data_IF_544555390633
#
_entry.id   IF_544555390633
#
_cell.length_a   1.000
_cell.length_b   1.000
_cell.length_c   1.000
_cell.angle_alpha   90.00
_cell.angle_beta   90.00
_cell.angle_gamma   90.00
#
_symmetry.space_group_name_H-M   'P 1'
#
loop_
_entity.id
_entity.type
_entity.pdbx_description
1 polymer ?
#
# COMPACT_ATOMS: atom_id res chain seq x y z
N UNK A 1 11.39 17.70 14.47
CA UNK A 1 10.11 18.21 15.31
C UNK A 1 9.38 17.26 14.30
N UNK A 2 8.14 16.50 14.93
CA UNK A 2 7.37 15.60 13.80
C UNK A 2 6.45 16.50 13.67
N UNK A 3 5.91 16.59 12.23
CA UNK A 3 4.73 17.10 11.60
C UNK A 3 3.83 16.72 10.99
N UNK A 4 2.74 15.79 12.31
CA UNK A 4 1.76 15.56 12.18
C UNK A 4 0.88 16.19 11.01
N UNK A 5 0.78 17.33 10.76
CA UNK A 5 0.23 17.87 9.99
C UNK A 5 0.54 18.40 8.70
N UNK A 6 1.81 17.98 8.27
CA UNK A 6 2.22 17.26 6.79
C UNK A 6 1.62 15.60 6.41
N UNK A 7 2.23 14.67 7.48
CA UNK A 7 1.39 13.55 7.76
C UNK A 7 0.18 13.44 6.73
N UNK A 8 -0.83 14.39 7.78
CA UNK A 8 -2.22 13.89 7.53
C UNK A 8 -2.70 15.04 5.76
N UNK A 9 -1.68 16.14 5.69
CA UNK A 9 -2.07 16.57 4.21
C UNK A 9 -1.70 15.41 3.40
N UNK A 10 -0.40 15.18 3.44
CA UNK A 10 0.04 13.69 2.92
C UNK A 10 -1.35 12.80 2.75
N UNK A 11 -1.80 12.42 3.54
CA UNK A 11 -2.81 11.33 3.54
C UNK A 11 -3.92 11.86 2.89
N UNK A 12 -4.67 12.68 3.19
CA UNK A 12 -5.70 13.66 2.53
C UNK A 12 -5.38 13.52 0.77
N UNK A 13 -4.38 13.90 0.80
CA UNK A 13 -4.30 14.14 -0.86
C UNK A 13 -3.91 13.02 -1.53
N UNK A 14 -3.61 11.78 -0.95
CA UNK A 14 -3.48 10.76 -1.80
C UNK A 14 -4.70 9.92 -1.14
N UNK A 15 -5.60 10.16 -0.80
CA UNK A 15 -6.85 9.11 -0.10
C UNK A 15 -7.72 10.25 0.31
N UNK A 16 -8.11 11.19 -0.55
CA UNK A 16 -9.40 12.24 -0.38
C UNK A 16 -10.74 10.92 0.42
N UNK A 17 -10.69 9.96 0.78
CA UNK A 17 -11.76 9.38 1.24
C UNK A 17 -12.14 9.02 2.94
N UNK A 18 -10.55 9.78 3.26
CA UNK A 18 -10.03 9.39 4.52
C UNK A 18 -10.84 11.15 5.19
N UNK A 19 -11.97 11.27 6.07
CA UNK A 19 -12.57 12.29 6.39
C UNK A 19 -12.21 12.88 7.36
N UNK A 20 -12.31 12.02 8.49
CA UNK A 20 -11.66 12.08 10.02
C UNK A 20 -10.26 11.47 10.18
N UNK A 21 -9.39 12.34 10.73
CA UNK A 21 -7.78 11.55 11.17
C UNK A 21 -7.50 12.02 12.30
N UNK A 22 -7.37 11.01 12.96
CA UNK A 22 -6.73 11.47 14.58
C UNK A 22 -5.30 10.33 14.34
N UNK A 23 -4.24 10.99 15.02
CA UNK A 23 -3.06 10.77 15.54
C UNK A 23 -2.89 10.80 17.07
N UNK A 24 -2.73 9.43 17.80
CA UNK A 24 -2.46 9.64 19.23
C UNK A 24 -0.84 8.83 19.25
N UNK A 25 -0.49 8.99 21.05
CA UNK A 25 0.26 8.22 21.27
C UNK A 25 0.14 6.77 21.85
N UNK A 26 1.47 6.23 22.04
CA UNK A 26 0.91 4.73 23.20
C UNK A 26 0.01 5.21 24.39
N UNK A 27 0.12 6.10 25.31
CA UNK A 27 -0.72 6.30 26.05
C UNK A 27 -2.61 6.62 26.02
N UNK A 28 -2.47 6.83 24.49
CA UNK A 28 -3.85 6.84 24.29
C UNK A 28 -4.15 8.82 24.44
N UNK A 29 -2.88 10.02 24.73
CA UNK A 29 -3.12 10.95 24.26
C UNK A 29 -3.36 10.97 22.69
N UNK A 30 -4.61 12.03 22.54
CA UNK A 30 -4.26 12.92 20.99
C UNK A 30 -3.69 13.74 20.58
N UNK A 31 -2.66 13.32 19.91
CA UNK A 31 -1.41 14.59 19.27
C UNK A 31 -2.03 15.52 18.62
N UNK A 32 -2.48 15.18 17.31
CA UNK A 32 -3.45 15.62 16.40
C UNK A 32 -4.40 15.18 15.87
N UNK A 33 -5.85 15.65 15.19
CA UNK A 33 -6.52 15.88 14.63
C UNK A 33 -6.82 16.42 13.68
N UNK A 34 -7.53 15.76 12.46
CA UNK A 34 -8.42 16.51 11.50
C UNK A 34 -9.61 16.55 11.06
N UNK A 35 -10.47 16.85 11.36
CA UNK A 35 -11.77 16.91 10.97
C UNK A 35 -12.73 17.32 12.43
N UNK A 36 -14.05 17.48 12.37
CA UNK A 36 -14.99 17.36 13.59
C UNK A 36 -15.25 15.83 14.17
N UNK A 37 -14.05 15.40 14.80
CA UNK A 37 -13.70 13.97 15.16
C UNK A 37 -13.70 14.15 16.84
N UNK A 38 -14.82 13.42 17.53
CA UNK A 38 -14.79 13.58 18.89
C UNK A 38 -14.25 11.88 19.10
N UNK A 39 -13.35 11.75 19.73
CA UNK A 39 -12.71 10.33 19.93
C UNK A 39 -12.22 9.67 21.66
N UNK A 40 -12.23 11.04 22.51
CA UNK A 40 -11.06 11.03 23.20
C UNK A 40 -11.70 10.60 24.32
N UNK A 41 -12.46 9.78 24.35
CA UNK A 41 -13.14 9.18 25.34
C UNK A 41 -12.93 7.35 24.90
N UNK A 42 -12.82 6.89 24.21
CA UNK A 42 -12.75 5.87 23.61
C UNK A 42 -11.50 5.11 22.81
N UNK A 43 -10.31 6.82 22.58
CA UNK A 43 -9.22 5.87 22.60
C UNK A 43 -8.49 4.99 23.48
N UNK A 44 -8.40 5.25 24.67
CA UNK A 44 -7.55 4.01 25.74
C UNK A 44 -8.22 2.99 25.55
N UNK A 45 -9.41 2.41 24.94
CA UNK A 45 -10.30 1.24 24.72
C UNK A 45 -9.47 0.94 23.44
N UNK A 46 -9.66 1.41 22.85
CA UNK A 46 -9.42 1.30 21.38
C UNK A 46 -7.87 0.73 21.30
N UNK A 47 -6.89 1.64 21.74
CA UNK A 47 -5.39 0.76 22.23
C UNK A 47 -4.84 -0.55 22.63
N UNK A 48 -6.39 -0.64 23.93
CA UNK A 48 -6.10 -1.42 24.16
C UNK A 48 -6.62 -2.98 23.87
N UNK A 49 -7.82 -2.91 23.40
CA UNK A 49 -8.19 -3.53 21.88
C UNK A 49 -7.10 -4.21 21.31
N UNK A 50 -6.85 -3.28 20.04
CA UNK A 50 -5.74 -3.21 19.35
C UNK A 50 -4.39 -4.15 19.91
N UNK A 51 -3.74 -3.40 21.01
CA UNK A 51 -2.26 -4.47 21.69
C UNK A 51 -2.68 -5.99 22.10
N UNK A 52 -4.04 -6.18 22.43
CA UNK A 52 -4.84 -7.33 22.39
C UNK A 52 -4.51 -7.85 21.53
N UNK A 53 -5.13 -7.80 20.29
CA UNK A 53 -5.41 -8.49 18.55
C UNK A 53 -6.47 -9.59 18.99
N UNK A 54 -7.01 -9.41 19.90
CA UNK A 54 -8.38 -10.20 20.36
C UNK A 54 -9.94 -9.67 20.20
N UNK A 55 -9.69 -8.54 20.46
CA UNK A 55 -11.35 -7.82 19.98
C UNK A 55 -11.82 -8.07 18.25
N UNK A 56 -13.18 -8.42 18.70
CA UNK A 56 -14.10 -8.78 17.16
C UNK A 56 -15.00 -7.31 17.26
N UNK A 57 -14.46 -6.21 17.83
CA UNK A 57 -15.46 -5.38 17.10
C UNK A 57 -14.91 -3.83 18.44
N UNK A 58 -15.03 -2.69 17.48
CA UNK A 58 -14.60 -1.57 18.21
C UNK A 58 -15.69 0.00 18.19
N UNK A 59 -15.71 0.38 19.29
CA UNK A 59 -16.55 1.57 18.95
C UNK A 59 -15.84 2.70 18.53
N UNK A 60 -16.07 3.53 18.03
CA UNK A 60 -14.88 5.11 17.77
C UNK A 60 -16.46 6.06 17.05
N UNK A 61 -15.94 7.26 17.79
CA UNK A 61 -17.06 8.49 17.66
C UNK A 61 -18.34 7.72 17.50
N UNK A 62 -18.88 7.00 18.82
CA UNK A 62 -20.33 6.29 18.75
C UNK A 62 -20.45 5.35 17.33
N UNK A 63 -19.77 5.08 16.61
CA UNK A 63 -19.79 4.21 15.43
C UNK A 63 -19.34 2.82 16.07
N UNK A 64 -19.55 1.59 15.92
CA UNK A 64 -18.98 0.39 15.98
C UNK A 64 -19.10 -0.01 14.68
N UNK A 65 -17.51 -0.42 14.33
CA UNK A 65 -16.97 -0.80 13.36
C UNK A 65 -16.40 -2.76 13.56
N UNK A 66 -17.22 -3.58 13.00
CA UNK A 66 -16.15 -5.10 13.09
C UNK A 66 -15.69 -5.21 12.45
N UNK A 67 -14.28 -5.71 13.52
CA UNK A 67 -12.78 -5.85 12.86
C UNK A 67 -13.09 -6.85 11.57
N UNK A 68 -12.03 -6.32 10.68
CA UNK A 68 -11.94 -7.23 9.47
C UNK A 68 -10.25 -8.03 10.10
N UNK A 69 -9.24 -7.08 10.59
CA UNK A 69 -7.84 -7.07 9.88
C UNK A 69 -7.63 -6.39 11.33
N UNK A 70 -6.38 -7.09 12.38
CA UNK A 70 -5.79 -6.48 13.57
C UNK A 70 -4.85 -7.35 13.60
N UNK A 71 -3.43 -6.30 13.72
CA UNK A 71 -2.06 -6.76 14.03
C UNK A 71 -1.41 -5.48 14.38
N UNK A 72 -0.39 -5.70 15.20
CA UNK A 72 0.76 -4.93 15.94
C UNK A 72 0.26 -3.68 15.49
N UNK A 73 0.58 -3.30 14.11
CA UNK A 73 1.32 -2.59 13.18
C UNK A 73 -0.05 -1.78 12.47
N UNK A 74 -0.94 -2.61 12.16
CA UNK A 74 -2.37 -2.35 11.41
C UNK A 74 -3.91 -2.88 12.04
N UNK A 75 -4.63 -1.74 11.48
CA UNK A 75 -5.84 -2.04 12.21
C UNK A 75 -7.34 -1.71 10.93
N UNK A 76 -8.10 -2.65 10.98
CA UNK A 76 -9.01 -2.23 9.69
C UNK A 76 -9.91 -2.83 10.31
N UNK A 77 -11.44 -2.03 10.15
CA UNK A 77 -12.79 -2.54 10.27
C UNK A 77 -13.51 -1.81 10.02
N UNK A 78 -14.63 -2.20 9.25
CA UNK A 78 -16.06 -1.95 8.67
C UNK A 78 -16.90 -1.54 9.03
N UNK A 79 -18.15 -0.87 9.28
CA UNK A 79 -19.23 -0.36 9.89
C UNK A 79 -20.13 -1.99 9.54
N UNK A 80 -21.18 -2.52 9.69
CA UNK A 80 -22.06 -3.23 9.24
C UNK A 80 -23.19 -2.19 8.74
N UNK A 81 -23.78 -1.19 9.32
CA UNK A 81 -24.81 -0.16 8.84
C UNK A 81 -24.28 0.97 7.79
N UNK A 82 -23.25 0.90 6.77
CA UNK A 82 -22.70 1.23 5.86
C UNK A 82 -22.51 2.70 6.48
N UNK A 83 -22.15 3.14 7.65
CA UNK A 83 -20.97 4.92 8.16
C UNK A 83 -19.79 4.66 7.97
N UNK A 84 -18.69 4.10 7.64
CA UNK A 84 -17.90 3.89 7.24
C UNK A 84 -17.18 2.68 7.57
N UNK A 85 -15.40 3.14 7.28
CA UNK A 85 -14.67 2.20 7.36
C UNK A 85 -13.80 2.42 8.27
N UNK A 86 -12.52 1.92 9.50
CA UNK A 86 -12.08 2.71 10.06
C UNK A 86 -10.61 1.65 9.76
N UNK A 87 -9.79 2.88 9.82
CA UNK A 87 -8.29 1.82 9.02
C UNK A 87 -7.24 2.67 10.11
N UNK A 88 -6.18 1.67 10.27
CA UNK A 88 -5.51 2.27 11.58
C UNK A 88 -4.10 1.78 11.04
N UNK A 89 -2.66 2.34 10.96
CA UNK A 89 -1.39 1.77 11.38
C UNK A 89 -0.73 2.59 12.57
N UNK A 90 0.34 1.95 12.64
CA UNK A 90 0.89 2.26 13.79
C UNK A 90 2.59 2.76 13.46
N UNK A 91 3.36 3.60 13.95
CA UNK A 91 4.44 4.14 13.30
C UNK A 91 5.57 2.85 13.33
N UNK A 92 6.88 2.67 12.59
CA UNK A 92 7.80 1.43 12.90
C UNK A 92 7.86 1.53 14.29
N UNK A 93 8.67 2.46 14.89
CA UNK A 93 8.58 2.38 16.73
C UNK A 93 7.48 1.84 17.55
N UNK A 94 6.32 2.13 16.82
CA UNK A 94 5.10 1.49 17.96
C UNK A 94 4.56 2.46 18.89
N UNK A 95 5.15 3.91 18.77
CA UNK A 95 4.92 4.49 19.77
C UNK A 95 3.50 5.57 19.04
N UNK A 96 3.41 5.51 18.41
CA UNK A 96 2.12 6.97 17.34
C UNK A 96 1.35 5.79 16.62
N UNK A 97 0.52 6.39 16.81
CA UNK A 97 -0.87 5.57 16.14
C UNK A 97 -1.48 6.39 15.17
N UNK A 98 -1.75 6.09 13.71
CA UNK A 98 -2.54 7.11 12.98
C UNK A 98 -3.85 6.31 12.33
N UNK A 99 -5.19 6.90 12.96
CA UNK A 99 -6.42 6.08 12.58
C UNK A 99 -7.31 7.22 11.70
N UNK A 100 -7.57 6.48 10.73
CA UNK A 100 -8.77 7.41 9.87
C UNK A 100 -9.71 6.64 9.75
N UNK A 101 -10.72 7.60 9.78
CA UNK A 101 -12.68 7.48 9.15
C UNK A 101 -12.65 7.71 7.87
N UNK A 102 -12.88 5.99 6.83
CA UNK A 102 -12.99 6.49 5.59
C UNK A 102 -14.48 6.52 5.21
N UNK A 103 -15.08 7.17 4.29
CA UNK A 103 -16.28 7.01 3.94
C UNK A 103 -16.52 6.08 3.58
N UNK A 104 -18.27 5.87 3.29
CA UNK A 104 -18.89 3.90 3.13
C UNK A 104 -18.63 3.96 1.76
N UNK A 105 -18.75 4.80 1.48
CA UNK A 105 -18.67 5.31 -0.25
C UNK A 105 -17.39 4.53 -1.27
N UNK A 106 -16.78 5.02 -0.55
CA UNK A 106 -15.10 4.21 -0.64
C UNK A 106 -15.04 3.18 -1.55
N UNK A 107 -14.64 3.04 -2.70
CA UNK A 107 -14.31 2.23 -3.04
C UNK A 107 -12.85 1.61 -3.22
N UNK A 108 -12.50 0.02 -2.86
CA UNK A 108 -10.89 -0.08 -2.83
C UNK A 108 -10.51 0.30 -1.62
N UNK A 109 -11.22 0.48 -0.37
CA UNK A 109 -10.98 0.74 0.81
C UNK A 109 -10.14 -0.01 1.44
N UNK A 110 -10.40 -1.22 1.32
CA UNK A 110 -9.74 -2.20 2.28
C UNK A 110 -8.52 -2.78 1.70
N UNK A 111 -7.95 -2.05 0.28
CA UNK A 111 -6.06 -2.38 -0.14
C UNK A 111 -5.54 -1.45 -0.55
N UNK A 112 -6.52 0.12 -0.75
CA UNK A 112 -5.26 1.16 -0.88
C UNK A 112 -5.84 2.27 0.40
N UNK A 113 -6.22 2.02 1.29
CA UNK A 113 -6.45 2.87 2.55
C UNK A 113 -5.58 2.65 3.31
N UNK A 114 -5.23 1.34 3.50
CA UNK A 114 -4.03 0.96 4.78
C UNK A 114 -2.29 1.34 4.00
N UNK A 115 -1.76 1.14 3.16
CA UNK A 115 -0.77 1.60 2.31
C UNK A 115 -0.31 2.82 2.35
N UNK A 116 -1.76 4.01 2.00
CA UNK A 116 -1.51 5.39 2.18
C UNK A 116 -1.60 5.43 3.69
N UNK A 117 -2.09 5.20 4.56
CA UNK A 117 -2.31 5.21 6.09
C UNK A 117 -1.04 5.13 7.02
N UNK A 118 0.07 3.77 6.25
CA UNK A 118 1.20 3.45 7.32
C UNK A 118 2.27 4.29 5.98
N UNK A 119 2.20 4.60 4.96
CA UNK A 119 3.51 5.48 4.64
C UNK A 119 3.25 7.15 5.39
N UNK A 120 2.00 7.44 5.91
CA UNK A 120 2.03 8.67 6.40
C UNK A 120 2.16 8.96 8.08
N UNK A 121 1.94 7.23 7.92
CA UNK A 121 2.43 6.79 9.58
C UNK A 121 4.41 6.91 9.74
N UNK A 122 4.66 6.60 8.91
CA UNK A 122 6.47 6.60 8.58
C UNK A 122 6.87 7.73 8.22
N UNK A 123 6.16 9.00 7.63
CA UNK A 123 6.35 10.24 7.84
C UNK A 123 7.03 10.87 8.86
N UNK A 124 5.97 10.64 9.64
CA UNK A 124 6.02 10.63 11.43
C UNK A 124 7.24 10.58 11.74
N UNK A 125 7.39 9.32 11.75
CA UNK A 125 8.91 9.25 11.88
C UNK A 125 10.26 9.73 11.79
N UNK A 126 10.00 9.47 10.31
CA UNK A 126 11.17 9.79 9.92
C UNK A 126 11.56 11.07 9.31
N UNK A 127 10.50 11.87 9.25
CA UNK A 127 10.97 13.30 8.83
C UNK A 127 10.26 13.92 7.58
N UNK A 128 10.80 12.83 6.82
CA UNK A 128 10.90 12.81 5.65
C UNK A 128 9.94 13.47 4.71
N UNK A 129 9.68 14.66 4.27
CA UNK A 129 8.54 15.27 3.42
C UNK A 129 9.04 14.91 1.82
N UNK A 130 8.09 13.59 1.73
CA UNK A 130 7.63 13.34 0.29
C UNK A 130 7.16 14.45 -0.42
N UNK A 131 8.25 15.04 -1.48
CA UNK A 131 8.25 16.16 -2.01
C UNK A 131 7.35 15.37 -3.54
N UNK A 132 6.15 15.18 -3.26
CA UNK A 132 4.89 14.93 -4.90
C UNK A 132 5.08 15.50 -5.54
N UNK A 133 6.32 16.17 -6.22
CA UNK A 133 6.96 17.36 -7.71
C UNK A 133 7.08 16.41 -8.50
N UNK A 134 7.73 15.36 -8.38
CA UNK A 134 8.44 14.26 -9.01
C UNK A 134 7.26 13.40 -9.91
N UNK A 135 6.22 13.78 -10.61
CA UNK A 135 6.04 12.48 -11.67
C UNK A 135 5.47 13.23 -12.55
N UNK A 136 5.79 14.72 -12.96
CA UNK A 136 5.58 15.24 -14.44
C UNK A 136 6.81 15.78 -15.33
N UNK A 137 7.54 14.88 -15.41
CA UNK A 137 8.58 14.94 -16.26
C UNK A 137 9.37 13.37 -16.46
N UNK A 138 8.17 12.57 -16.91
CA UNK A 138 8.69 11.47 -18.27
C UNK A 138 8.39 11.76 -19.10
N UNK A 139 8.90 12.93 -20.24
CA UNK A 139 8.40 12.60 -21.66
C UNK A 139 7.74 11.34 -22.39
N UNK A 140 6.74 11.36 -23.03
CA UNK A 140 6.18 10.46 -23.36
C UNK A 140 7.38 10.06 -24.59
N UNK A 141 7.64 8.89 -24.95
CA UNK A 141 8.62 8.51 -26.02
C UNK A 141 8.19 8.96 -27.67
N UNK A 142 8.75 9.98 -27.90
CA UNK A 142 8.11 10.94 -29.00
C UNK A 142 8.27 9.71 -30.37
N UNK A 143 6.95 9.66 -30.88
CA UNK A 143 6.87 8.83 -32.53
C UNK A 143 8.10 9.12 -33.48
N UNK A 144 8.27 8.25 -34.02
CA UNK A 144 9.47 8.39 -35.09
C UNK A 144 9.04 8.76 -36.10
N UNK A 145 9.18 10.32 -36.67
CA UNK A 145 9.04 10.87 -37.36
C UNK A 145 9.76 10.68 -38.72
N UNK A 146 8.56 10.10 -39.75
CA UNK A 146 8.75 9.47 -40.82
C UNK A 146 10.02 10.44 -41.83
N UNK A 147 11.05 10.07 -42.17
CA UNK A 147 11.91 10.58 -43.37
C UNK A 147 11.14 10.49 -44.86
N UNK A 148 10.92 11.72 -45.34
CA UNK A 148 10.48 11.76 -46.44
C UNK A 148 11.18 11.49 -47.57
N UNK A 149 10.52 10.16 -48.66
CA UNK A 149 11.09 10.06 -49.92
C UNK A 149 10.22 9.62 -51.23
N UNK A 150 10.61 9.93 -52.53
CA UNK A 150 9.48 10.21 -53.71
C UNK A 150 8.88 9.35 -53.94
N UNK A 151 7.83 10.19 -54.66
CA UNK A 151 6.92 9.29 -55.58
C UNK A 151 7.83 8.64 -56.86
N UNK A 152 7.70 7.21 -57.10
CA UNK A 152 7.57 6.92 -58.79
C UNK A 152 7.00 5.42 -58.75
N UNK A 153 6.32 5.28 -59.85
CA UNK A 153 5.82 4.42 -60.75
C UNK A 153 5.19 3.11 -59.97
N UNK A 154 4.21 1.84 -60.59
CA UNK A 154 3.19 1.81 -61.30
C UNK A 154 2.84 0.23 -61.56
N UNK A 155 1.56 -0.13 -61.33
CA UNK A 155 1.26 -1.47 -61.98
C UNK A 155 1.39 -2.68 -61.17
N UNK A 156 0.59 -3.65 -60.78
CA UNK A 156 -0.71 -4.00 -61.11
C UNK A 156 -1.09 -5.63 -60.73
N UNK A 157 -2.25 -5.83 -60.37
CA UNK A 157 -3.02 -7.09 -60.04
C UNK A 157 -2.15 -8.79 -59.46
N UNK A 158 -3.06 -8.97 -58.60
CA UNK A 158 -3.92 -10.54 -58.86
C UNK A 158 -4.07 -10.78 -57.30
N UNK A 159 -5.30 -12.33 -57.22
CA UNK A 159 -6.15 -12.61 -56.54
C UNK A 159 -5.54 -13.54 -55.49
N UNK A 160 -6.27 -13.99 -54.59
CA UNK A 160 -5.78 -15.42 -54.00
C UNK A 160 -5.25 -15.30 -52.17
N UNK A 161 -5.88 -14.96 -51.14
CA UNK A 161 -6.19 -16.56 -50.35
C UNK A 161 -6.54 -15.79 -49.45
N UNK A 162 -8.56 -15.83 -49.30
CA UNK A 162 -9.41 -15.47 -48.31
C UNK A 162 -9.53 -16.35 -47.32
N UNK A 163 -8.86 -17.38 -46.87
CA UNK A 163 -8.91 -17.93 -46.67
C UNK A 163 -8.07 -18.28 -45.10
N UNK A 164 -7.00 -17.52 -44.89
CA UNK A 164 -5.65 -17.62 -43.93
C UNK A 164 -6.18 -15.97 -42.87
N UNK A 165 -7.12 -15.23 -43.04
CA UNK A 165 -7.79 -14.01 -42.46
C UNK A 165 -9.00 -14.44 -41.37
N UNK A 166 -9.31 -15.70 -41.51
CA UNK A 166 -10.17 -16.33 -39.94
C UNK A 166 -9.61 -16.51 -38.84
N UNK A 167 -8.68 -17.49 -39.21
CA UNK A 167 -7.88 -17.89 -38.07
C UNK A 167 -7.41 -16.88 -37.33
N UNK A 168 -6.89 -15.95 -37.73
CA UNK A 168 -6.27 -15.01 -37.13
C UNK A 168 -6.97 -13.71 -36.38
N UNK A 169 -8.53 -14.18 -36.85
CA UNK A 169 -9.57 -12.85 -35.99
C UNK A 169 -10.04 -13.86 -35.04
N UNK A 170 -10.00 -15.44 -34.70
CA UNK A 170 -10.41 -16.05 -33.44
C UNK A 170 -9.08 -15.73 -32.29
N UNK A 171 -7.94 -15.68 -32.47
CA UNK A 171 -6.91 -15.89 -31.77
C UNK A 171 -6.80 -14.23 -31.43
N UNK A 172 -7.05 -13.12 -31.89
CA UNK A 172 -7.36 -11.83 -31.42
C UNK A 172 -8.11 -11.73 -30.52
N UNK A 173 -9.27 -12.50 -30.23
CA UNK A 173 -10.15 -11.96 -29.20
C UNK A 173 -9.81 -12.69 -28.09
N UNK A 174 -9.42 -13.84 -28.14
CA UNK A 174 -8.86 -14.51 -27.32
C UNK A 174 -7.44 -14.25 -26.49
N UNK A 175 -6.68 -13.77 -27.38
CA UNK A 175 -5.33 -12.66 -26.23
C UNK A 175 -5.92 -11.79 -25.56
N UNK A 176 -6.94 -10.30 -26.07
CA UNK A 176 -7.59 -9.30 -25.58
C UNK A 176 -8.04 -9.75 -24.21
N UNK A 177 -8.92 -10.92 -23.57
CA UNK A 177 -9.67 -11.74 -22.43
C UNK A 177 -8.25 -11.82 -21.70
N UNK A 178 -6.93 -12.58 -22.30
CA UNK A 178 -6.01 -12.98 -21.07
C UNK A 178 -4.45 -11.88 -20.66
N UNK A 179 -5.02 -10.82 -21.36
CA UNK A 179 -4.03 -9.45 -21.28
C UNK A 179 -5.02 -8.54 -20.28
N UNK A 180 -5.87 -9.07 -19.21
CA UNK A 180 -5.45 -8.43 -17.56
C UNK A 180 -4.80 -9.19 -17.46
N UNK A 181 -3.74 -8.94 -17.54
CA UNK A 181 -2.41 -9.28 -16.90
C UNK A 181 -2.52 -8.40 -15.82
N UNK A 182 -2.71 -8.60 -14.20
CA UNK A 182 -2.27 -8.26 -13.35
C UNK A 182 -1.67 -6.44 -13.25
N UNK A 183 -1.91 -5.80 -13.70
CA UNK A 183 -1.22 -4.52 -13.75
C UNK A 183 -0.55 -4.37 -11.96
N UNK A 184 0.20 -5.07 -11.95
CA UNK A 184 1.38 -5.21 -10.48
C UNK A 184 1.61 -3.75 -10.12
N UNK A 185 0.82 -3.67 -8.89
CA UNK A 185 1.07 -1.78 -8.67
C UNK A 185 2.58 -1.59 -8.54
N UNK A 186 3.10 -0.28 -9.35
CA UNK A 186 4.18 0.34 -9.89
C UNK A 186 4.99 0.44 -8.48
N UNK A 187 4.40 0.34 -7.18
CA UNK A 187 4.64 0.94 -5.85
C UNK A 187 5.33 -0.61 -5.60
N UNK A 188 4.79 -1.44 -5.24
CA UNK A 188 4.19 -2.81 -4.92
C UNK A 188 5.73 -3.57 -5.66
N UNK A 189 5.68 -2.95 -6.93
CA UNK A 189 6.96 -3.62 -7.44
C UNK A 189 7.95 -3.27 -7.42
N UNK A 190 8.16 -1.77 -6.84
CA UNK A 190 9.41 -1.24 -6.26
C UNK A 190 10.05 -1.37 -4.99
N UNK A 191 8.94 -1.57 -4.19
CA UNK A 191 8.92 -2.27 -2.97
C UNK A 191 9.28 -3.45 -2.73
N UNK A 192 8.85 -4.94 -3.54
CA UNK A 192 9.45 -5.94 -4.13
C UNK A 192 11.13 -5.98 -4.56
N UNK A 193 11.52 -4.85 -5.27
CA UNK A 193 12.46 -5.18 -6.09
C UNK A 193 13.25 -4.40 -5.39
N UNK A 194 13.32 -3.21 -4.39
CA UNK A 194 14.31 -3.18 -3.24
C UNK A 194 14.32 -4.12 -2.12
N UNK A 195 13.11 -4.71 -1.52
CA UNK A 195 13.37 -6.11 -0.91
C UNK A 195 14.37 -6.88 -1.18
N UNK A 196 14.15 -7.68 -2.66
CA UNK A 196 15.38 -8.48 -3.30
C UNK A 196 16.72 -7.88 -3.59
N UNK A 197 16.95 -6.97 -3.65
CA UNK A 197 18.17 -6.05 -3.68
C UNK A 197 18.57 -6.22 -2.35
N UNK A 198 17.74 -6.03 -1.45
CA UNK A 198 18.62 -5.79 -0.11
C UNK A 198 18.94 -7.11 0.71
N UNK A 199 17.75 -8.11 0.40
CA UNK A 199 18.13 -10.06 0.58
C UNK A 199 19.73 -10.13 -0.37
N UNK A 200 19.84 -9.52 -1.69
CA UNK A 200 20.81 -9.29 -2.69
C UNK A 200 22.42 -9.16 -1.72
N UNK A 201 22.33 -7.71 -1.04
CA UNK A 201 23.47 -7.08 -0.49
C UNK A 201 23.97 -7.66 0.54
N UNK A 202 25.55 -8.45 0.27
CA UNK A 202 26.17 -8.62 1.24
C UNK A 202 25.82 -7.53 2.72
N UNK A 203 25.65 -6.43 2.79
CA UNK A 203 25.26 -5.46 4.07
C UNK A 203 23.80 -5.65 4.06
N UNK A 204 23.25 -6.23 3.50
CA UNK A 204 21.77 -6.15 3.53
C UNK A 204 21.27 -7.39 4.55
N UNK A 205 20.51 -8.40 4.53
CA UNK A 205 20.08 -9.43 5.09
C UNK A 205 21.02 -10.17 5.66
N UNK A 206 22.55 -10.10 5.20
CA UNK A 206 23.77 -11.40 5.76
C UNK A 206 23.95 -11.08 7.41
N UNK A 207 24.10 -9.01 7.03
CA UNK A 207 25.04 -8.48 8.28
C UNK A 207 23.71 -8.15 8.92
N UNK A 208 22.03 -8.08 9.00
CA UNK A 208 20.78 -8.04 9.85
C UNK A 208 20.94 -9.40 10.90
N UNK A 209 21.26 -10.07 9.87
CA UNK A 209 21.56 -11.55 10.85
C UNK A 209 22.10 -11.58 11.88
N UNK A 210 23.84 -11.29 11.33
CA UNK A 210 24.82 -11.23 11.86
C UNK A 210 24.50 -10.55 12.97
N UNK A 211 24.09 -9.11 12.95
CA UNK A 211 24.29 -8.24 13.57
C UNK A 211 23.42 -8.84 15.28
N UNK A 212 22.35 -9.61 14.43
CA UNK A 212 21.24 -10.01 15.94
C UNK A 212 21.87 -11.11 16.45
N UNK A 213 22.51 -12.36 16.23
CA UNK A 213 23.45 -12.98 16.67
C UNK A 213 24.82 -12.44 17.15
N UNK A 214 24.78 -11.64 16.89
CA UNK A 214 25.92 -11.42 17.95
C UNK A 214 25.74 -10.70 19.05
N UNK A 215 24.54 -9.76 18.80
CA UNK A 215 23.36 -9.22 20.32
C UNK A 215 23.03 -10.07 21.33
N UNK A 216 22.77 -11.59 20.52
CA UNK A 216 22.14 -12.77 21.48
C UNK A 216 20.42 -12.02 21.50
N UNK A 217 20.15 -11.65 20.54
CA UNK A 217 18.58 -11.11 20.79
C UNK A 217 17.87 -12.49 20.81
N UNK A 218 16.99 -13.33 21.47
CA UNK A 218 16.66 -14.23 21.43
C UNK A 218 15.03 -14.59 20.88
N UNK A 219 15.05 -13.01 21.12
CA UNK A 219 13.40 -13.08 20.74
C UNK A 219 13.24 -12.81 18.59
N UNK A 220 14.42 -12.06 17.83
CA UNK A 220 14.90 -11.70 16.90
C UNK A 220 15.09 -12.76 16.16
N UNK A 221 16.01 -13.76 16.57
CA UNK A 221 16.38 -15.09 15.89
C UNK A 221 15.53 -15.84 16.18
N UNK A 222 14.36 -15.65 17.17
CA UNK A 222 13.34 -16.85 17.19
C UNK A 222 12.63 -16.54 15.78
N UNK A 223 12.26 -15.28 15.30
CA UNK A 223 11.09 -14.71 14.59
C UNK A 223 12.18 -15.06 13.36
N UNK A 224 13.31 -14.84 13.06
CA UNK A 224 13.83 -15.63 11.80
C UNK A 224 13.95 -16.63 11.41
N UNK A 225 14.41 -17.13 12.74
CA UNK A 225 13.80 -18.93 12.41
C UNK A 225 12.59 -19.54 12.17
N UNK A 226 11.38 -19.27 12.84
CA UNK A 226 10.74 -19.15 12.29
C UNK A 226 10.00 -18.48 10.83
N UNK A 227 10.23 -17.56 10.24
CA UNK A 227 10.71 -17.64 8.72
C UNK A 227 11.22 -18.07 7.64
N UNK A 228 12.44 -18.59 8.51
CA UNK A 228 13.46 -19.41 7.68
C UNK A 228 12.42 -20.47 7.35
N UNK A 229 11.57 -21.49 8.14
CA UNK A 229 11.00 -22.63 8.25
C UNK A 229 9.96 -22.51 7.29
N UNK A 230 9.61 -21.61 7.34
CA UNK A 230 8.03 -21.36 6.64
C UNK A 230 8.39 -21.23 5.44
N UNK A 231 9.44 -20.10 4.91
CA UNK A 231 10.07 -20.52 3.30
C UNK A 231 10.51 -21.98 2.89
N UNK A 232 11.03 -22.13 3.68
CA UNK A 232 11.59 -23.75 3.79
C UNK A 232 10.52 -24.66 3.26
N UNK A 233 9.50 -24.54 3.93
CA UNK A 233 8.44 -25.50 3.77
C UNK A 233 7.62 -24.95 2.49
N UNK A 234 8.00 -24.00 1.82
CA UNK A 234 6.96 -23.65 0.94
C UNK A 234 8.01 -24.13 -0.37
N UNK A 235 9.35 -23.89 -0.45
CA UNK A 235 9.89 -24.51 -1.28
C UNK A 235 10.99 -25.76 -1.62
N UNK A 236 10.71 -26.71 -0.30
CA UNK A 236 11.24 -27.75 -0.17
C UNK A 236 10.12 -28.92 0.51
#
# INVERSE_FOLDING_TARGET
>A
MVNYKDATKFLQKNYPDATEIAIINRSGKNLFSAGKWSINGEIKKLLSNWASGTAQSITLGGIRYSILQMAPERFVGTNRKKKGHLVGAATPSGDIYIIAHISAKSKGWFHEAYPVIARAAAMMETGVKINTKTSKNVKAPSKPKKKKREKSNRYEIEESSSMDNMIESMNNNTTVLLQQRAQVNPILKLEIDSFLQWLKDPQGLSNYISYYVQHNDSSKISQLAYVYNKLYSLFY
#
